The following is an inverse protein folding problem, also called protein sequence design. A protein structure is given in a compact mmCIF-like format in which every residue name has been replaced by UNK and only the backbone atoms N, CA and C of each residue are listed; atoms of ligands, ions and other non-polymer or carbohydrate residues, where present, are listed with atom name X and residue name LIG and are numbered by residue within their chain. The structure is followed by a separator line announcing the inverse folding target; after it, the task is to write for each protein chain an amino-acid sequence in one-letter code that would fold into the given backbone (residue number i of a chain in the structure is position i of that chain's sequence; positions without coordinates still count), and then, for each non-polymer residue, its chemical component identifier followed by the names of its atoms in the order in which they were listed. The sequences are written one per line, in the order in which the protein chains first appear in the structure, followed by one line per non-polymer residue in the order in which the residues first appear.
data_IF_602702563229
#
_entry.id   IF_602702563229
#
_cell.length_a   1.000
_cell.length_b   1.000
_cell.length_c   1.000
_cell.angle_alpha   90.00
_cell.angle_beta   90.00
_cell.angle_gamma   90.00
#
_symmetry.space_group_name_H-M   'P 1'
#
loop_
_entity.id
_entity.type
_entity.pdbx_description
1 polymer ?
#
# COMPACT_ATOMS: atom_id res chain seq x y z
N UNK A 1 -12.38 13.51 11.33
CA UNK A 1 -13.83 12.42 11.36
C UNK A 1 -14.31 12.94 9.70
N UNK A 2 -14.22 11.77 8.86
CA UNK A 2 -14.38 11.82 7.64
C UNK A 2 -16.01 11.65 7.54
N UNK A 3 -16.79 12.76 7.48
CA UNK A 3 -18.32 12.65 7.52
C UNK A 3 -18.72 13.29 5.93
N UNK A 4 -17.91 12.98 4.72
CA UNK A 4 -18.29 13.27 3.70
C UNK A 4 -18.38 11.71 3.16
N UNK A 5 -19.55 11.32 3.70
CA UNK A 5 -20.25 10.32 2.44
C UNK A 5 -19.86 10.44 1.16
N UNK A 6 -20.17 11.81 0.66
CA UNK A 6 -20.86 12.49 -0.35
C UNK A 6 -18.91 12.06 -1.57
N UNK A 7 -18.24 12.60 -1.22
CA UNK A 7 -17.33 11.93 -1.58
C UNK A 7 -16.69 10.50 -2.03
N UNK A 8 -17.36 9.91 -1.28
CA UNK A 8 -16.72 8.28 -1.02
C UNK A 8 -17.69 7.97 -1.90
N UNK A 9 -19.04 8.19 -2.16
CA UNK A 9 -20.04 7.81 -2.83
C UNK A 9 -20.15 8.29 -4.05
N UNK A 10 -19.01 9.57 -4.24
CA UNK A 10 -19.11 10.02 -6.13
C UNK A 10 -17.91 9.02 -6.70
N UNK A 11 -16.99 8.65 -6.28
CA UNK A 11 -15.72 8.34 -6.11
C UNK A 11 -15.61 6.79 -6.36
N UNK A 12 -16.53 6.24 -5.32
CA UNK A 12 -16.63 4.38 -5.20
C UNK A 12 -17.76 3.80 -5.34
N UNK A 13 -17.60 2.92 -6.55
CA UNK A 13 -19.02 2.20 -6.40
C UNK A 13 -19.14 1.13 -5.26
N UNK A 14 -19.98 1.04 -4.58
CA UNK A 14 -20.33 -0.12 -3.94
C UNK A 14 -20.79 -1.31 -4.69
N UNK A 15 -19.95 -2.34 -4.41
CA UNK A 15 -20.36 -3.47 -4.57
C UNK A 15 -21.21 -4.10 -3.70
N UNK A 16 -22.28 -3.73 -3.41
CA UNK A 16 -23.41 -4.59 -2.32
C UNK A 16 -23.09 -6.33 -1.93
N UNK A 17 -22.51 -7.15 -2.79
CA UNK A 17 -22.07 -8.28 -2.25
C UNK A 17 -21.04 -8.98 -1.78
N UNK A 18 -19.87 -8.08 -2.22
CA UNK A 18 -18.39 -8.06 -1.64
C UNK A 18 -18.71 -7.29 -0.59
N UNK A 19 -17.18 -6.63 0.20
CA UNK A 19 -16.65 -5.49 1.24
C UNK A 19 -16.00 -4.53 0.51
N UNK A 20 -15.46 -5.27 -1.16
CA UNK A 20 -15.12 -4.31 -1.66
C UNK A 20 -15.59 -3.10 -2.79
N UNK A 21 -14.87 -1.84 -2.67
CA UNK A 21 -15.04 -0.70 -3.50
C UNK A 21 -14.12 -0.91 -4.45
N UNK A 22 -14.73 -0.27 -5.67
CA UNK A 22 -13.01 -0.17 -7.03
C UNK A 22 -13.88 1.72 -7.17
N UNK A 23 -12.87 2.51 -7.68
CA UNK A 23 -12.49 3.23 -8.04
C UNK A 23 -11.69 3.26 -9.13
N UNK A 24 -12.29 4.39 -10.28
CA UNK A 24 -11.22 4.77 -11.45
C UNK A 24 -10.44 5.66 -11.13
N UNK A 25 -10.38 6.84 -9.92
CA UNK A 25 -9.63 7.99 -9.84
C UNK A 25 -8.41 7.29 -8.82
N UNK A 26 -7.13 7.90 -9.48
CA UNK A 26 -5.87 7.58 -9.38
C UNK A 26 -5.33 8.84 -8.84
N UNK A 27 -6.08 9.85 -8.27
CA UNK A 27 -5.35 11.08 -7.82
C UNK A 27 -4.98 10.74 -6.48
N UNK A 28 -3.89 11.50 -6.44
CA UNK A 28 -2.75 11.34 -4.63
C UNK A 28 -4.05 11.72 -3.69
N UNK A 29 -4.75 12.64 -3.74
CA UNK A 29 -5.89 13.18 -2.59
C UNK A 29 -6.43 11.73 -2.27
N UNK A 30 -7.23 11.68 -3.31
CA UNK A 30 -8.19 10.64 -2.68
C UNK A 30 -7.77 9.20 -2.36
N UNK A 31 -6.47 8.90 -2.56
CA UNK A 31 -5.65 7.65 -2.49
C UNK A 31 -5.29 7.76 -0.66
N UNK A 32 -4.80 9.09 -0.65
CA UNK A 32 -4.18 9.87 0.60
C UNK A 32 -5.59 9.70 1.56
N UNK A 33 -6.71 10.35 1.37
CA UNK A 33 -8.14 9.71 2.13
C UNK A 33 -8.38 8.97 2.38
N UNK A 34 -8.61 7.68 1.35
CA UNK A 34 -8.81 5.73 1.91
C UNK A 34 -7.58 5.05 2.70
N UNK A 35 -6.41 5.57 2.46
CA UNK A 35 -5.64 5.79 3.24
C UNK A 35 -5.82 5.66 4.75
N UNK A 36 -6.10 7.02 4.80
CA UNK A 36 -6.89 8.03 6.38
C UNK A 36 -7.73 7.38 7.27
N UNK A 37 -8.69 6.93 5.97
CA UNK A 37 -10.06 6.25 6.51
C UNK A 37 -9.97 5.08 7.02
N UNK A 38 -8.07 4.13 6.84
CA UNK A 38 -8.39 2.93 6.97
C UNK A 38 -8.57 1.77 6.09
N UNK A 39 -8.49 2.42 4.94
CA UNK A 39 -8.54 1.61 3.66
C UNK A 39 -7.07 1.14 3.16
N UNK A 40 -6.76 -0.59 2.80
CA UNK A 40 -5.97 -0.93 1.96
C UNK A 40 -6.15 -1.26 0.68
N UNK A 41 -5.69 -0.66 -0.41
CA UNK A 41 -5.90 -0.49 -1.64
C UNK A 41 -4.77 -1.77 -2.31
N UNK A 42 -5.40 -2.43 -3.88
CA UNK A 42 -4.80 -2.99 -4.77
C UNK A 42 -5.09 -2.04 -5.41
N UNK A 43 -5.03 -2.85 -6.60
CA UNK A 43 -5.78 -2.92 -8.30
C UNK A 43 -6.05 -4.00 -8.82
N UNK A 44 -6.67 -3.80 -9.75
CA UNK A 44 -7.24 -4.87 -10.70
C UNK A 44 -7.46 -4.22 -12.20
N UNK A 45 -6.67 -5.48 -13.21
CA UNK A 45 -7.36 -5.50 -14.60
C UNK A 45 -8.69 -5.32 -14.84
N UNK A 46 -9.63 -4.42 -15.31
CA UNK A 46 -10.58 -5.02 -15.94
C UNK A 46 -10.71 -4.33 -17.42
N UNK A 47 -11.58 -4.99 -18.32
CA UNK A 47 -12.01 -4.56 -19.48
C UNK A 47 -11.78 -3.29 -20.25
N UNK A 48 -12.56 -2.53 -18.99
CA UNK A 48 -12.30 -1.01 -19.30
C UNK A 48 -11.15 -0.48 -18.38
N UNK A 49 -9.80 -1.16 -18.10
CA UNK A 49 -8.55 0.03 -17.56
C UNK A 49 -8.47 -0.58 -16.68
N UNK A 50 -7.76 -0.11 -15.97
CA UNK A 50 -6.92 -0.70 -13.87
C UNK A 50 -7.60 0.15 -13.57
N UNK A 51 -8.20 -0.32 -12.38
CA UNK A 51 -9.25 -0.01 -10.68
C UNK A 51 -8.36 -0.23 -9.97
N UNK A 52 -8.65 0.76 -8.81
CA UNK A 52 -8.08 0.51 -7.78
C UNK A 52 -9.47 0.01 -6.83
N UNK A 53 -8.61 -0.81 -5.70
CA UNK A 53 -9.76 -1.93 -5.24
C UNK A 53 -9.53 -1.42 -3.30
N UNK A 54 -9.99 -0.63 -3.04
CA UNK A 54 -9.86 -0.30 -1.92
C UNK A 54 -11.10 -1.43 -1.36
N UNK A 55 -9.94 -1.78 0.31
CA UNK A 55 -10.62 -2.85 0.73
C UNK A 55 -10.67 -2.02 2.64
N UNK A 56 -11.91 -2.06 3.36
CA UNK A 56 -11.95 -2.09 4.74
C UNK A 56 -11.41 -2.46 5.22
N UNK A 57 -10.70 -2.81 6.26
CA UNK A 57 -10.09 -3.81 7.42
C UNK A 57 -10.78 -3.72 8.39
N UNK A 58 -11.46 -4.51 8.88
CA UNK A 58 -12.51 -4.23 10.38
C UNK A 58 -11.60 -4.94 11.28
N UNK A 59 -10.43 -6.24 10.92
CA UNK A 59 -9.96 -6.98 12.03
C UNK A 59 -8.28 -7.23 11.62
N UNK A 60 -7.55 -6.60 12.70
CA UNK A 60 -6.06 -6.54 12.78
C UNK A 60 -5.51 -7.89 13.08
N UNK A 61 -4.00 -8.64 12.54
CA UNK A 61 -3.67 -9.29 13.35
C UNK A 61 -2.64 -8.48 13.31
N UNK A 62 -2.57 -8.37 15.42
CA UNK A 62 -1.29 -7.71 15.91
C UNK A 62 -0.44 -8.78 16.32
N UNK A 63 1.38 -7.97 16.27
CA UNK A 63 2.01 -8.82 17.10
C UNK A 63 2.72 -8.58 18.06
N UNK A 64 2.37 -8.79 19.84
CA UNK A 64 3.44 -8.52 20.43
C UNK A 64 4.10 -8.97 20.52
N UNK A 65 5.95 -7.55 20.76
CA UNK A 65 7.26 -7.86 20.73
C UNK A 65 7.31 -8.89 21.67
N UNK A 66 6.76 -8.77 22.84
CA UNK A 66 7.04 -9.40 23.90
C UNK A 66 6.58 -10.93 23.47
N UNK A 67 6.28 -11.28 22.49
CA UNK A 67 5.83 -12.87 22.06
C UNK A 67 6.39 -13.19 20.74
N UNK A 68 7.14 -12.08 20.21
CA UNK A 68 7.41 -12.21 18.53
C UNK A 68 8.59 -13.53 19.12
N UNK A 69 8.29 -14.75 18.08
CA UNK A 69 9.00 -15.76 18.18
C UNK A 69 10.27 -15.66 16.78
N UNK A 70 11.39 -15.17 17.44
CA UNK A 70 12.68 -15.32 16.19
C UNK A 70 12.95 -16.66 15.72
N UNK A 71 12.96 -16.95 14.32
CA UNK A 71 13.33 -18.93 14.13
C UNK A 71 14.60 -18.45 14.43
N UNK A 72 15.43 -20.00 14.92
CA UNK A 72 16.70 -20.08 14.63
C UNK A 72 17.51 -19.79 13.24
N UNK A 73 16.77 -19.78 12.19
CA UNK A 73 17.04 -19.43 10.82
C UNK A 73 17.56 -18.06 10.87
N UNK A 74 16.75 -17.22 10.90
CA UNK A 74 16.29 -15.56 11.28
C UNK A 74 17.60 -15.39 12.51
N UNK A 75 17.60 -15.93 13.64
CA UNK A 75 18.59 -15.01 14.49
C UNK A 75 19.89 -16.02 13.78
N UNK A 76 20.82 -16.81 13.26
CA UNK A 76 21.41 -16.96 12.55
C UNK A 76 21.89 -15.94 11.21
N UNK A 77 20.72 -15.41 10.65
CA UNK A 77 21.02 -14.12 9.38
C UNK A 77 21.46 -13.12 10.39
N UNK A 78 20.60 -12.63 11.33
CA UNK A 78 20.86 -11.29 11.85
C UNK A 78 22.50 -11.41 12.72
N UNK A 79 23.30 -12.33 12.33
CA UNK A 79 24.43 -12.46 13.10
C UNK A 79 25.52 -12.54 11.82
N UNK A 80 24.80 -12.45 10.56
CA UNK A 80 25.61 -12.39 9.03
C UNK A 80 25.74 -10.60 8.55
N UNK A 81 26.84 -10.40 9.01
CA UNK A 81 26.97 -8.84 8.52
C UNK A 81 26.83 -8.80 7.00
N UNK A 82 26.16 -9.70 6.08
CA UNK A 82 25.83 -9.54 4.61
C UNK A 82 24.65 -8.47 4.41
N UNK A 83 23.49 -8.41 5.41
CA UNK A 83 22.48 -7.45 5.66
C UNK A 83 22.05 -6.11 5.87
N UNK A 84 21.72 -5.23 5.24
CA UNK A 84 21.51 -3.66 5.49
C UNK A 84 19.80 -3.42 5.68
N UNK A 85 19.77 -3.03 7.12
CA UNK A 85 18.66 -2.67 7.08
C UNK A 85 18.41 -1.14 6.54
N UNK A 86 17.80 -0.32 5.66
CA UNK A 86 17.43 0.63 5.02
C UNK A 86 15.85 0.98 5.01
N UNK A 87 15.29 2.43 5.33
CA UNK A 87 14.59 3.27 5.22
C UNK A 87 14.50 4.34 4.23
N UNK A 88 13.22 3.84 3.02
CA UNK A 88 13.01 4.77 1.84
C UNK A 88 14.37 5.34 1.14
N UNK A 89 14.86 4.32 1.15
CA UNK A 89 16.57 4.35 0.46
C UNK A 89 16.83 4.23 -1.34
N UNK A 90 15.81 3.05 -1.31
CA UNK A 90 15.57 2.76 -2.93
C UNK A 90 14.62 2.82 -3.03
N UNK A 91 13.17 3.39 -2.68
CA UNK A 91 11.66 3.45 -2.51
C UNK A 91 11.40 2.91 -4.12
N UNK A 92 12.27 4.11 -5.36
CA UNK A 92 11.86 3.64 -6.70
C UNK A 92 12.21 2.36 -7.21
N UNK A 93 13.18 1.94 -6.56
CA UNK A 93 13.68 0.78 -6.96
C UNK A 93 12.84 -0.93 -6.31
N UNK A 94 12.63 -0.75 -5.01
CA UNK A 94 11.07 -1.81 -4.67
C UNK A 94 10.14 -1.40 -5.65
N UNK A 95 9.41 -0.59 -6.07
CA UNK A 95 8.31 -0.31 -6.52
C UNK A 95 8.67 -1.45 -7.77
N UNK A 96 10.21 -0.72 -9.00
CA UNK A 96 10.03 -1.39 -9.85
C UNK A 96 10.62 -3.05 -10.09
N UNK A 97 11.20 -3.27 -8.86
CA UNK A 97 11.59 -4.78 -8.61
C UNK A 97 10.19 -5.82 -8.24
N UNK A 98 8.96 -5.17 -7.91
CA UNK A 98 7.80 -5.95 -7.20
C UNK A 98 7.47 -6.79 -8.62
N UNK A 99 7.45 -6.33 -9.82
CA UNK A 99 7.00 -7.12 -10.96
C UNK A 99 7.88 -8.33 -10.80
N UNK A 100 9.17 -7.97 -10.75
CA UNK A 100 10.35 -8.83 -10.95
C UNK A 100 9.89 -10.56 -10.32
N UNK A 101 9.00 -10.16 -8.40
CA UNK A 101 9.35 -10.97 -7.67
C UNK A 101 7.70 -11.56 -7.93
N UNK A 102 6.66 -11.07 -7.99
CA UNK A 102 5.46 -11.66 -8.58
C UNK A 102 4.73 -11.92 -9.62
N UNK A 103 4.78 -12.80 -10.23
CA UNK A 103 3.86 -13.32 -11.03
C UNK A 103 2.58 -12.81 -11.58
N UNK A 104 1.55 -12.58 -10.38
CA UNK A 104 0.48 -11.80 -10.16
C UNK A 104 0.27 -10.45 -9.26
N UNK A 105 0.89 -9.41 -9.79
CA UNK A 105 0.91 -8.23 -9.29
C UNK A 105 -0.31 -7.67 -9.01
N UNK A 106 -0.59 -6.77 -8.15
CA UNK A 106 -1.48 -5.94 -7.97
C UNK A 106 -1.02 -4.47 -8.06
N UNK A 107 0.26 -4.29 -7.97
CA UNK A 107 0.86 -2.96 -7.80
C UNK A 107 1.56 -2.38 -9.40
N UNK A 108 0.58 -2.49 -10.17
CA UNK A 108 0.89 -1.87 -11.35
C UNK A 108 0.71 -0.37 -11.89
N UNK A 109 1.57 -0.71 -12.60
CA UNK A 109 1.21 0.77 -13.64
C UNK A 109 0.81 2.17 -12.54
N UNK A 110 -0.73 2.86 -13.46
CA UNK A 110 -1.39 3.89 -12.44
C UNK A 110 -0.39 3.68 -10.76
N UNK A 111 -1.18 2.50 -10.11
CA UNK A 111 -0.58 2.50 -8.80
C UNK A 111 0.78 3.06 -8.32
N UNK A 112 1.23 1.91 -9.07
CA UNK A 112 2.90 1.90 -9.01
C UNK A 112 3.64 3.56 -9.37
N UNK A 113 2.83 4.75 -9.64
CA UNK A 113 3.32 5.96 -10.48
C UNK A 113 2.61 6.61 -9.35
N UNK A 114 1.25 6.32 -8.72
CA UNK A 114 0.76 7.19 -8.04
C UNK A 114 1.71 6.61 -6.32
N UNK A 115 2.04 5.94 -5.96
CA UNK A 115 3.04 5.49 -4.96
C UNK A 115 4.48 6.40 -5.07
N UNK A 116 4.85 6.31 -6.00
CA UNK A 116 5.90 7.14 -6.34
C UNK A 116 6.03 8.65 -6.32
N UNK A 117 5.08 9.16 -7.12
CA UNK A 117 4.20 10.67 -6.72
C UNK A 117 4.71 10.79 -5.46
N UNK A 118 3.35 10.51 -4.52
CA UNK A 118 3.17 10.32 -2.88
C UNK A 118 4.47 10.48 -2.35
N UNK A 119 5.04 9.07 -2.56
CA UNK A 119 6.61 9.53 -1.68
C UNK A 119 7.82 10.73 -2.25
N UNK A 120 7.80 11.41 -3.49
CA UNK A 120 8.41 12.64 -3.89
C UNK A 120 7.92 13.89 -3.54
N UNK A 121 6.28 13.69 -2.94
CA UNK A 121 5.59 14.85 -2.91
C UNK A 121 5.57 15.31 -1.17
N UNK A 122 6.23 15.76 -0.47
CA UNK A 122 6.13 16.12 0.97
C UNK A 122 5.50 16.56 1.63
N UNK A 123 4.94 17.65 0.49
CA UNK A 123 4.28 18.81 0.81
C UNK A 123 2.67 18.39 0.72
N UNK A 124 2.13 17.37 -0.08
CA UNK A 124 0.79 16.66 -0.44
C UNK A 124 -0.11 16.90 0.83
N UNK A 125 0.22 15.96 2.31
CA UNK A 125 -0.14 16.11 3.48
C UNK A 125 0.98 15.74 4.45
N UNK A 126 1.41 16.65 5.42
CA UNK A 126 1.92 16.25 6.13
C UNK A 126 1.79 15.18 7.53
N UNK A 127 0.81 14.88 8.01
CA UNK A 127 0.52 14.00 8.20
C UNK A 127 0.15 12.10 7.50
N UNK A 128 0.91 12.13 6.33
CA UNK A 128 0.56 11.00 5.52
C UNK A 128 2.15 11.14 4.87
N UNK A 129 2.28 9.57 4.54
CA UNK A 129 3.74 9.47 4.15
C UNK A 129 3.69 7.61 3.60
N UNK A 130 3.94 7.41 2.64
CA UNK A 130 4.53 6.55 1.76
C UNK A 130 6.00 6.36 2.05
N UNK A 131 6.20 5.31 2.47
CA UNK A 131 7.93 4.86 2.79
C UNK A 131 7.83 3.02 2.62
N UNK A 132 9.14 3.00 2.04
CA UNK A 132 10.05 1.69 2.16
C UNK A 132 10.70 0.93 3.11
N UNK A 133 10.83 0.42 3.63
CA UNK A 133 11.55 -0.82 4.73
C UNK A 133 12.22 -1.98 3.34
N UNK A 134 13.35 -2.43 3.31
CA UNK A 134 14.61 -2.36 2.40
C UNK A 134 15.76 -3.35 3.10
N UNK A 135 15.95 -4.18 2.98
CA UNK A 135 17.02 -5.54 3.18
C UNK A 135 17.42 -5.18 2.03
N UNK A 136 18.63 -5.10 2.10
CA UNK A 136 20.00 -4.46 1.16
C UNK A 136 21.13 -5.23 1.20
#
# INVERSE_FOLDING_TARGET
MLNDNAYFEKNISLNMTNSYYWSQDWSEEFYIELAKAGFISTSYDTKDGLVLLPELQYDYAILDFKNLHISKKVKKLLHVDNYEFCINTRFNEVIDRFDLQHKYNWLKDEYAKLLKNISMNNELDNNFKVISFEII
#
